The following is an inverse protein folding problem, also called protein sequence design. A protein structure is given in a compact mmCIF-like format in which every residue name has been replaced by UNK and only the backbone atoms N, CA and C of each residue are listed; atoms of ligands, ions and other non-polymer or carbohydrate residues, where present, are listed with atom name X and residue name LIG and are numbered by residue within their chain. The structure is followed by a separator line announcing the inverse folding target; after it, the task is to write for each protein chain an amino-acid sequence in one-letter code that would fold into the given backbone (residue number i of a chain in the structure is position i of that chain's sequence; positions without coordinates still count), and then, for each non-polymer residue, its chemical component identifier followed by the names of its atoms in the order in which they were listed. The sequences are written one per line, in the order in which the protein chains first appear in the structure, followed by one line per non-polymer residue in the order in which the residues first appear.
data_IF_362865567128
#
_entry.id   IF_362865567128
#
_cell.length_a   1.000
_cell.length_b   1.000
_cell.length_c   1.000
_cell.angle_alpha   90.00
_cell.angle_beta   90.00
_cell.angle_gamma   90.00
#
_symmetry.space_group_name_H-M   'P 1'
#
loop_
_entity.id
_entity.type
_entity.pdbx_description
1 polymer ?
#
# COMPACT_ATOMS: atom_id res chain seq x y z
N UNK A 1 -20.22 15.89 10.49
CA UNK A 1 -19.00 15.93 9.87
C UNK A 1 -17.90 14.99 10.14
N UNK A 2 -18.16 14.88 11.66
CA UNK A 2 -17.09 13.89 12.74
C UNK A 2 -17.12 12.66 12.73
N UNK A 3 -18.61 12.31 11.54
CA UNK A 3 -18.78 10.67 11.99
C UNK A 3 -17.97 10.01 10.91
N UNK A 4 -17.92 10.97 9.20
CA UNK A 4 -17.27 10.39 8.16
C UNK A 4 -16.03 10.37 8.91
N UNK A 5 -15.01 10.98 9.37
CA UNK A 5 -13.73 11.17 9.84
C UNK A 5 -13.16 10.00 10.53
N UNK A 6 -14.21 9.29 11.65
CA UNK A 6 -14.28 8.41 12.34
C UNK A 6 -14.48 7.07 11.62
N UNK A 7 -15.22 6.95 10.52
CA UNK A 7 -15.35 6.02 9.27
C UNK A 7 -14.19 5.55 8.95
N UNK A 8 -13.63 7.05 8.31
CA UNK A 8 -12.23 7.05 7.36
C UNK A 8 -11.12 6.17 8.16
N UNK A 9 -10.88 6.69 9.28
CA UNK A 9 -9.80 6.26 10.10
C UNK A 9 -10.01 4.80 10.29
N UNK A 10 -10.98 4.46 10.82
CA UNK A 10 -11.60 2.81 11.48
C UNK A 10 -11.11 2.10 9.92
N UNK A 11 -11.70 2.32 8.62
CA UNK A 11 -11.68 1.71 7.55
C UNK A 11 -9.59 1.82 7.08
N UNK A 12 -8.84 2.82 7.33
CA UNK A 12 -7.81 3.11 7.01
C UNK A 12 -7.19 1.98 7.97
N UNK A 13 -7.56 1.69 9.82
CA UNK A 13 -6.67 1.07 10.76
C UNK A 13 -7.20 -0.57 9.92
N UNK A 14 -8.18 -0.72 9.59
CA UNK A 14 -7.80 -2.23 8.74
C UNK A 14 -6.89 -2.20 7.72
N UNK A 15 -6.72 -1.56 7.00
CA UNK A 15 -5.77 -1.60 5.74
C UNK A 15 -4.05 -1.42 6.33
N UNK A 16 -4.07 -0.61 7.25
CA UNK A 16 -2.77 -0.08 7.69
C UNK A 16 -2.57 -1.35 8.36
N UNK A 17 -2.95 -1.80 9.59
CA UNK A 17 -2.95 -3.48 10.12
C UNK A 17 -2.47 -4.92 8.79
N UNK A 18 -2.88 -4.82 7.80
CA UNK A 18 -2.73 -5.84 6.87
C UNK A 18 -1.50 -5.41 5.81
N UNK A 19 -0.83 -4.04 5.87
CA UNK A 19 0.07 -3.59 5.19
C UNK A 19 1.33 -3.41 6.20
N UNK A 20 0.84 -3.46 7.29
CA UNK A 20 1.91 -3.50 8.02
C UNK A 20 2.86 -5.14 8.14
N UNK A 21 1.78 -5.79 8.48
CA UNK A 21 2.51 -7.67 8.33
C UNK A 21 2.81 -7.50 6.78
N UNK A 22 3.20 -6.72 6.18
CA UNK A 22 3.70 -6.93 5.07
C UNK A 22 4.82 -6.12 4.55
N UNK A 23 5.65 -5.73 5.51
CA UNK A 23 6.68 -5.16 5.29
C UNK A 23 7.42 -6.41 5.39
N UNK A 24 8.70 -5.40 4.72
CA UNK A 24 9.92 -7.18 4.29
C UNK A 24 9.48 -7.39 2.68
N UNK A 25 8.48 -7.71 2.31
CA UNK A 25 7.76 -7.72 1.30
C UNK A 25 8.08 -7.45 0.21
N UNK A 26 8.29 -8.02 -1.44
CA UNK A 26 8.26 -7.00 -2.88
C UNK A 26 6.90 -7.07 -3.05
N UNK A 27 6.01 -5.74 -3.84
CA UNK A 27 5.24 -5.29 -4.00
C UNK A 27 5.06 -5.05 -5.24
N UNK A 28 3.92 -4.36 -5.70
CA UNK A 28 4.30 -3.35 -7.08
C UNK A 28 2.94 -2.36 -6.58
N UNK A 29 3.73 -1.15 -6.52
CA UNK A 29 3.14 -0.19 -6.45
C UNK A 29 2.99 0.45 -7.69
N UNK A 30 1.57 0.76 -8.03
CA UNK A 30 0.19 1.47 -9.64
C UNK A 30 0.10 3.07 -8.48
N UNK A 31 0.88 4.10 -9.75
CA UNK A 31 0.20 4.94 -9.25
C UNK A 31 -0.71 5.83 -10.08
N UNK A 32 -1.53 6.60 -10.12
CA UNK A 32 -2.91 7.22 -10.53
C UNK A 32 -2.74 7.65 -12.01
N UNK A 33 -1.02 8.35 -11.82
CA UNK A 33 -0.72 8.37 -13.68
C UNK A 33 -0.16 7.23 -14.70
N UNK A 34 -0.17 6.13 -14.04
CA UNK A 34 0.48 4.83 -14.98
C UNK A 34 1.93 4.34 -14.44
N UNK A 35 2.38 5.17 -13.58
CA UNK A 35 3.77 4.74 -13.29
C UNK A 35 3.45 3.00 -12.50
N UNK A 36 4.67 2.84 -12.85
CA UNK A 36 4.48 1.16 -11.52
C UNK A 36 6.10 1.09 -11.13
N UNK A 37 5.81 1.31 -9.87
CA UNK A 37 7.56 1.06 -9.03
C UNK A 37 7.18 -0.77 -8.20
N UNK A 38 8.53 -1.26 -8.30
CA UNK A 38 8.02 -2.71 -7.83
C UNK A 38 9.57 -2.52 -6.99
N UNK A 39 9.17 -2.87 -5.57
CA UNK A 39 9.97 -2.60 -4.63
C UNK A 39 10.06 -3.77 -3.35
N UNK A 40 10.48 -3.57 -2.37
CA UNK A 40 10.23 -4.18 -0.62
C UNK A 40 9.70 -2.85 -0.13
N UNK A 41 8.70 -3.43 0.57
CA UNK A 41 7.87 -2.73 1.30
C UNK A 41 8.72 -2.46 3.12
N UNK A 42 8.73 -1.26 3.16
CA UNK A 42 9.45 -1.20 4.21
C UNK A 42 8.60 -0.80 5.11
N UNK A 43 7.62 -0.16 5.20
CA UNK A 43 6.89 0.70 6.42
C UNK A 43 5.39 1.01 5.49
N UNK A 44 4.27 1.62 6.07
CA UNK A 44 2.99 1.98 6.18
C UNK A 44 2.09 2.86 7.02
N UNK A 45 1.91 4.14 6.91
CA UNK A 45 1.48 4.62 7.78
C UNK A 45 -0.37 4.76 7.89
N UNK A 46 -0.92 5.65 9.13
CA UNK A 46 -2.35 5.39 8.66
C UNK A 46 -2.80 5.85 7.47
N UNK A 47 -2.19 6.93 7.17
CA UNK A 47 -2.60 7.41 5.72
C UNK A 47 -2.27 6.80 5.02
N UNK A 48 -2.17 5.21 4.95
CA UNK A 48 -1.55 4.71 3.34
C UNK A 48 -0.10 5.23 2.74
N UNK A 49 0.37 6.23 3.18
CA UNK A 49 2.03 6.25 2.57
C UNK A 49 2.73 5.25 2.89
N UNK A 50 3.41 4.87 1.80
CA UNK A 50 4.22 3.74 1.64
C UNK A 50 5.73 4.15 1.60
N UNK A 51 6.76 3.46 2.33
CA UNK A 51 7.93 3.98 2.29
C UNK A 51 8.50 2.46 1.30
N UNK A 52 8.82 2.39 0.22
CA UNK A 52 10.15 1.07 -0.14
C UNK A 52 11.23 1.58 -0.38
N UNK A 53 11.89 0.09 -0.45
CA UNK A 53 13.22 0.18 -0.65
C UNK A 53 13.61 -0.75 -2.23
N UNK A 54 14.81 -0.92 -2.61
CA UNK A 54 15.66 -1.72 -3.95
C UNK A 54 14.28 -1.08 -4.74
N UNK A 55 13.47 -0.01 -5.01
CA UNK A 55 12.87 0.05 -5.63
C UNK A 55 13.32 0.29 -7.54
N UNK A 56 12.62 -0.10 -8.32
CA UNK A 56 12.92 -0.55 -9.75
C UNK A 56 11.82 -0.07 -10.40
N UNK A 57 11.68 0.97 -11.46
CA UNK A 57 10.46 1.45 -12.23
C UNK A 57 10.18 0.12 -13.26
N UNK A 58 9.36 -0.51 -13.43
CA UNK A 58 8.57 -1.39 -14.76
C UNK A 58 9.10 -1.10 -15.68
N UNK A 59 8.86 0.17 -16.11
CA UNK A 59 9.36 0.73 -17.41
C UNK A 59 10.40 1.48 -17.33
N UNK A 60 11.70 1.03 -17.33
CA UNK A 60 13.36 2.30 -17.09
C UNK A 60 13.24 3.05 -18.33
N UNK A 61 12.58 2.25 -19.71
CA UNK A 61 12.72 3.05 -20.43
C UNK A 61 12.42 4.53 -20.47
N UNK A 62 10.54 4.72 -20.20
CA UNK A 62 10.79 5.97 -19.95
C UNK A 62 10.73 6.63 -18.70
N UNK A 63 11.44 6.40 -17.59
CA UNK A 63 11.85 7.08 -16.53
C UNK A 63 13.45 6.84 -16.53
N UNK A 64 14.50 7.08 -16.92
CA UNK A 64 15.45 6.96 -17.06
C UNK A 64 16.17 7.44 -15.63
N UNK A 65 15.26 8.80 -15.22
CA UNK A 65 16.05 9.55 -13.63
C UNK A 65 15.32 8.49 -12.16
N UNK A 66 14.68 7.46 -12.40
CA UNK A 66 14.20 6.90 -11.08
C UNK A 66 15.40 5.38 -10.95
N UNK A 67 16.00 5.52 -12.10
CA UNK A 67 17.16 4.14 -12.25
C UNK A 67 18.15 4.06 -11.10
N UNK A 68 18.46 4.90 -10.61
CA UNK A 68 19.42 5.87 -9.44
C UNK A 68 18.43 5.96 -7.76
N UNK A 69 17.35 5.47 -7.67
CA UNK A 69 16.47 5.87 -6.60
C UNK A 69 16.21 4.87 -5.75
N UNK A 70 17.23 4.45 -5.13
CA UNK A 70 17.16 3.48 -3.97
C UNK A 70 15.92 2.90 -3.44
N UNK A 71 15.65 3.93 -2.70
CA UNK A 71 14.91 4.10 -1.39
C UNK A 71 13.39 5.17 -1.87
N UNK A 72 12.05 4.90 -1.93
CA UNK A 72 11.19 5.48 -2.41
C UNK A 72 9.63 5.67 -0.98
N UNK A 73 9.84 7.08 -1.25
CA UNK A 73 8.38 7.03 -0.35
C UNK A 73 7.14 7.92 -0.87
N UNK A 74 5.74 6.78 -1.15
CA UNK A 74 4.79 7.69 -1.98
C UNK A 74 3.63 7.89 -1.12
N UNK A 75 3.28 9.04 -1.41
CA UNK A 75 1.76 9.26 -0.54
C UNK A 75 0.42 8.45 -0.99
N UNK A 76 0.19 8.01 -0.21
CA UNK A 76 -1.26 6.99 -0.45
C UNK A 76 -2.31 7.31 -1.08
N UNK A 77 -2.42 8.99 -1.09
CA UNK A 77 -3.04 9.06 -1.82
C UNK A 77 -3.23 9.27 -4.00
N UNK A 78 -1.98 9.17 -3.94
CA UNK A 78 -1.86 9.19 -5.49
C UNK A 78 -1.28 7.63 -5.84
N UNK A 79 -1.51 6.93 -4.76
CA UNK A 79 -1.77 5.32 -4.96
C UNK A 79 -2.89 5.03 -5.99
N UNK A 80 -2.98 4.32 -7.12
CA UNK A 80 -4.13 3.28 -7.49
C UNK A 80 -4.46 1.50 -7.31
N UNK A 81 -2.83 1.03 -7.29
CA UNK A 81 -2.81 -0.40 -7.08
C UNK A 81 -1.79 -0.37 -6.02
N UNK A 82 -1.69 -1.44 -5.15
CA UNK A 82 -0.69 -2.26 -4.33
C UNK A 82 -0.92 -3.89 -4.78
N UNK A 83 -0.12 -4.31 -5.79
CA UNK A 83 0.06 -5.61 -6.11
C UNK A 83 1.01 -6.51 -4.86
N UNK A 84 0.38 -7.76 -4.38
CA UNK A 84 0.46 -8.57 -3.84
C UNK A 84 0.41 -9.90 -3.91
N UNK A 85 1.55 -10.56 -3.69
CA UNK A 85 1.79 -11.78 -4.03
C UNK A 85 0.42 -12.77 -3.10
N UNK A 86 -0.18 -13.14 -3.30
CA UNK A 86 -1.66 -13.96 -2.44
C UNK A 86 -0.95 -14.95 -1.64
N UNK A 87 0.02 -15.68 -1.23
CA UNK A 87 0.22 -16.30 -0.17
C UNK A 87 1.11 -15.45 0.33
N UNK A 88 1.32 -14.42 1.14
CA UNK A 88 1.23 -12.79 1.71
C UNK A 88 0.23 -13.00 2.88
N UNK A 89 -1.06 -12.80 1.85
CA UNK A 89 -2.41 -12.92 2.58
C UNK A 89 -2.69 -13.50 3.20
N UNK A 90 -2.94 -13.58 4.62
CA UNK A 90 -4.34 -14.42 4.71
C UNK A 90 -5.54 -14.02 4.77
N UNK A 91 -6.17 -14.27 3.73
CA UNK A 91 -7.25 -14.56 2.97
C UNK A 91 -8.93 -14.37 4.62
N UNK A 92 -8.44 -15.34 4.90
CA UNK A 92 -9.71 -15.61 6.34
C UNK A 92 -9.61 -14.63 7.01
N UNK A 93 -8.78 -14.44 7.53
CA UNK A 93 -8.36 -12.60 8.62
C UNK A 93 -9.01 -11.28 8.31
N UNK A 94 -8.12 -11.49 6.82
CA UNK A 94 -8.45 -10.14 5.84
C UNK A 94 -10.19 -10.17 5.51
N UNK A 95 -10.79 -10.97 5.35
CA UNK A 95 -12.65 -11.74 5.61
C UNK A 95 -13.39 -11.65 6.80
N UNK A 96 -12.98 -11.60 7.44
CA UNK A 96 -13.06 -11.37 9.00
C UNK A 96 -13.04 -10.34 9.87
N UNK A 97 -12.07 -9.45 9.91
CA UNK A 97 -11.47 -8.28 9.92
C UNK A 97 -12.09 -7.16 9.04
N UNK A 98 -12.67 -7.53 7.83
CA UNK A 98 -13.34 -6.69 6.70
C UNK A 98 -14.73 -7.13 7.51
N UNK A 99 -15.73 -8.22 8.04
CA UNK A 99 -16.70 -7.92 8.83
C UNK A 99 -17.12 -7.39 9.75
N UNK A 100 -16.08 -7.69 10.63
CA UNK A 100 -16.27 -6.33 11.95
C UNK A 100 -16.07 -5.44 11.89
N UNK A 101 -15.36 -4.74 10.71
CA UNK A 101 -14.99 -3.18 10.39
C UNK A 101 -16.29 -2.75 9.73
N UNK A 102 -17.26 -3.63 8.95
CA UNK A 102 -18.45 -3.67 8.15
C UNK A 102 -19.67 -3.26 9.07
N UNK A 103 -19.68 -4.04 9.91
CA UNK A 103 -20.68 -3.90 11.53
C UNK A 103 -20.58 -2.92 11.90
N UNK A 104 -19.56 -2.33 11.79
CA UNK A 104 -18.95 -0.69 12.58
C UNK A 104 -19.63 0.36 12.12
N UNK A 105 -19.34 0.29 10.65
CA UNK A 105 -20.14 1.50 10.42
C UNK A 105 -21.70 1.37 10.12
#
# INVERSE_FOLDING_TARGET
RGFRYLQYTLAAMLFHSVFKELAGSEVSVELKNGLILDGELESVDPFLNVKLNNVSPKDPQSHPHLASVKNCFVRGSVIRYIHLQKDKVNLPLLQEATRKEAARQ
#
